data_IF_394594890098
#
_entry.id   IF_394594890098
#
_cell.length_a   1.000
_cell.length_b   1.000
_cell.length_c   1.000
_cell.angle_alpha   90.00
_cell.angle_beta   90.00
_cell.angle_gamma   90.00
#
_symmetry.space_group_name_H-M   'P 1'
#
loop_
_entity.id
_entity.type
_entity.pdbx_description
1 polymer ?
#
# COMPACT_ATOMS: atom_id res chain seq x y z
N UNK A 1 -49.94 16.05 7.28
CA UNK A 1 -49.24 16.31 6.76
C UNK A 1 -47.18 16.48 7.53
N UNK A 2 -47.43 15.39 8.21
CA UNK A 2 -46.46 14.85 8.73
C UNK A 2 -45.25 13.11 8.94
N UNK A 3 -46.05 12.73 8.11
CA UNK A 3 -45.71 11.27 7.29
C UNK A 3 -44.62 11.52 6.52
N UNK A 4 -45.19 12.00 5.33
CA UNK A 4 -44.37 12.39 3.72
C UNK A 4 -42.93 13.20 4.22
N UNK A 5 -42.73 13.44 4.88
CA UNK A 5 -41.67 13.95 5.26
C UNK A 5 -40.65 13.44 5.75
N UNK A 6 -40.98 12.56 6.65
CA UNK A 6 -39.49 11.32 7.38
C UNK A 6 -39.56 10.39 6.33
N UNK A 7 -40.57 9.92 5.04
CA UNK A 7 -39.60 9.15 4.26
C UNK A 7 -38.78 9.59 3.58
N UNK A 8 -38.69 10.99 3.11
CA UNK A 8 -37.69 11.47 2.13
C UNK A 8 -36.49 11.70 3.13
N UNK A 9 -36.07 11.28 4.25
CA UNK A 9 -35.07 11.72 4.92
C UNK A 9 -34.23 10.19 4.89
N UNK A 10 -35.41 9.16 5.28
CA UNK A 10 -34.83 7.71 4.86
C UNK A 10 -34.29 7.65 3.73
N UNK A 11 -34.70 7.35 2.82
CA UNK A 11 -34.36 7.34 1.29
C UNK A 11 -33.42 7.72 1.13
N UNK A 12 -32.18 9.31 1.55
CA UNK A 12 -30.97 9.78 1.44
C UNK A 12 -30.09 8.85 2.49
N UNK A 13 -30.42 7.79 2.87
CA UNK A 13 -29.46 7.24 4.27
C UNK A 13 -29.17 5.92 3.27
N UNK A 14 -29.72 5.58 1.92
CA UNK A 14 -29.43 4.38 1.44
C UNK A 14 -29.13 4.13 -0.21
N UNK A 15 -28.70 5.48 -0.26
CA UNK A 15 -27.89 5.06 -1.38
C UNK A 15 -26.24 4.48 -1.44
N UNK A 16 -26.75 3.15 -1.22
CA UNK A 16 -25.92 2.52 -1.46
C UNK A 16 -25.31 2.77 -2.40
N UNK A 17 -24.22 3.26 -2.30
CA UNK A 17 -22.62 3.19 -3.45
C UNK A 17 -22.04 1.67 -3.31
N UNK A 18 -22.54 0.57 -3.73
CA UNK A 18 -21.70 -0.35 -4.03
C UNK A 18 -20.92 0.06 -5.22
N UNK A 19 -20.05 0.73 -5.27
CA UNK A 19 -19.01 1.25 -6.24
C UNK A 19 -18.33 -0.28 -6.42
N UNK A 20 -18.75 -1.07 -7.41
CA UNK A 20 -18.50 -2.03 -8.16
C UNK A 20 -17.13 -1.85 -8.49
N UNK A 21 -15.98 -1.91 -8.32
CA UNK A 21 -14.45 -1.47 -8.26
C UNK A 21 -14.58 -0.42 -9.43
N UNK A 22 -14.60 1.14 -8.46
CA UNK A 22 -14.65 2.24 -9.58
C UNK A 22 -13.29 2.32 -10.27
N UNK A 23 -13.25 2.46 -11.89
CA UNK A 23 -12.66 3.12 -12.42
C UNK A 23 -12.33 4.42 -11.40
N UNK A 24 -10.94 4.57 -11.44
CA UNK A 24 -10.43 5.96 -10.63
C UNK A 24 -11.12 6.68 -11.91
N UNK A 25 -12.51 8.02 -11.45
CA UNK A 25 -12.79 8.90 -12.33
C UNK A 25 -11.79 10.34 -12.04
N UNK A 26 -12.24 11.41 -12.97
CA UNK A 26 -11.13 12.73 -12.84
C UNK A 26 -11.25 13.27 -11.37
N UNK A 27 -12.49 13.21 -10.76
CA UNK A 27 -12.30 14.31 -9.53
C UNK A 27 -11.36 13.48 -8.45
N UNK A 28 -11.64 11.75 -8.71
CA UNK A 28 -10.70 10.89 -7.63
C UNK A 28 -8.87 11.13 -7.80
N UNK A 29 -8.96 11.87 -8.99
CA UNK A 29 -7.88 11.85 -9.89
C UNK A 29 -7.05 12.97 -9.11
N UNK A 30 -8.14 14.27 -9.07
CA UNK A 30 -7.99 15.59 -8.62
C UNK A 30 -7.58 15.36 -7.15
N UNK A 31 -8.08 14.76 -7.07
CA UNK A 31 -8.37 14.63 -5.19
C UNK A 31 -7.06 14.15 -4.82
N UNK A 32 -6.70 13.24 -5.50
CA UNK A 32 -4.94 12.51 -4.87
C UNK A 32 -3.91 13.24 -5.16
N UNK A 33 -4.12 14.29 -6.72
CA UNK A 33 -3.32 15.40 -6.68
C UNK A 33 -3.66 15.91 -5.93
N UNK A 34 -4.41 16.54 -5.30
CA UNK A 34 -4.03 17.61 -4.68
C UNK A 34 -4.03 17.36 -2.77
N UNK A 35 -4.32 16.12 -2.66
CA UNK A 35 -3.89 15.38 -1.95
C UNK A 35 -2.25 15.30 -1.38
N UNK A 36 -1.46 14.90 -2.50
CA UNK A 36 -0.14 15.05 -3.16
C UNK A 36 0.45 16.58 -2.59
N UNK A 37 -0.24 17.40 -3.34
CA UNK A 37 0.50 18.72 -3.10
C UNK A 37 0.14 19.41 -1.81
N UNK A 38 -0.96 19.54 -1.19
CA UNK A 38 -1.21 19.90 0.28
C UNK A 38 -0.21 19.38 1.28
N UNK A 39 0.32 18.15 1.01
CA UNK A 39 0.89 17.54 2.24
C UNK A 39 2.38 16.93 1.36
N UNK A 40 3.08 17.79 0.70
CA UNK A 40 4.36 17.75 -0.20
C UNK A 40 5.68 17.84 0.80
N UNK A 41 5.32 18.62 1.52
CA UNK A 41 6.69 18.92 2.75
C UNK A 41 6.34 18.10 4.19
N UNK A 42 5.05 17.03 4.25
CA UNK A 42 5.23 16.06 4.74
C UNK A 42 6.32 15.18 4.89
N UNK A 43 6.69 14.78 6.24
CA UNK A 43 7.92 13.88 6.48
C UNK A 43 7.19 12.60 5.16
N UNK A 44 7.99 11.87 5.10
CA UNK A 44 7.94 10.06 3.96
C UNK A 44 6.67 9.18 4.59
N UNK A 45 7.21 8.70 5.84
CA UNK A 45 6.42 7.95 6.58
C UNK A 45 5.07 8.10 7.08
N UNK A 46 5.04 9.90 7.61
CA UNK A 46 4.04 10.18 7.85
C UNK A 46 2.83 10.71 6.73
N UNK A 47 3.80 10.91 5.56
CA UNK A 47 2.39 10.98 4.31
C UNK A 47 2.23 9.19 4.11
N UNK A 48 3.07 8.26 4.37
CA UNK A 48 2.37 7.34 3.74
C UNK A 48 1.63 5.96 5.21
N UNK A 49 1.29 7.02 6.17
CA UNK A 49 0.61 6.06 7.40
C UNK A 49 -0.58 6.00 6.83
N UNK A 50 -1.90 6.33 6.40
CA UNK A 50 -3.07 5.78 6.22
C UNK A 50 -2.60 4.61 5.37
N UNK A 51 -1.40 4.32 4.75
CA UNK A 51 -1.75 2.99 3.91
C UNK A 51 -0.38 1.79 4.38
N UNK A 52 0.57 1.82 5.72
CA UNK A 52 1.08 1.37 6.21
C UNK A 52 0.65 0.22 6.96
N UNK A 53 0.52 -1.18 7.04
CA UNK A 53 1.05 -2.16 8.29
C UNK A 53 2.28 -2.65 8.79
N UNK A 54 2.15 -2.21 10.13
CA UNK A 54 3.77 -3.13 10.88
C UNK A 54 3.41 -4.31 10.70
N UNK A 55 4.54 -5.07 10.86
CA UNK A 55 4.92 -7.07 10.70
C UNK A 55 3.86 -7.01 12.81
N UNK A 56 2.87 -8.19 12.56
CA UNK A 56 2.11 -8.73 13.52
C UNK A 56 2.98 -9.33 14.53
N UNK A 57 4.03 -9.47 14.74
CA UNK A 57 4.92 -10.38 15.68
C UNK A 57 5.70 -8.96 16.06
N UNK A 58 5.52 -8.10 16.01
CA UNK A 58 6.02 -6.87 16.44
C UNK A 58 5.57 -6.07 18.04
N UNK A 59 6.64 -6.69 18.81
CA UNK A 59 6.27 -6.12 20.04
C UNK A 59 6.17 -4.67 20.29
N UNK A 60 6.66 -4.03 19.84
CA UNK A 60 6.32 -2.41 20.04
C UNK A 60 7.55 -1.90 18.59
N UNK A 61 6.73 -0.99 18.65
CA UNK A 61 7.42 -0.19 16.85
C UNK A 61 8.27 0.79 17.44
N UNK A 62 9.28 0.73 16.84
CA UNK A 62 10.69 1.34 16.62
C UNK A 62 10.94 1.66 15.49
N UNK A 63 12.36 2.21 15.30
CA UNK A 63 12.87 2.43 13.64
C UNK A 63 13.27 1.33 12.86
N UNK A 64 13.38 0.04 13.49
CA UNK A 64 13.23 -1.37 12.96
C UNK A 64 12.45 -2.48 12.94
N UNK A 65 11.18 -1.58 12.78
CA UNK A 65 9.49 -2.18 12.32
C UNK A 65 9.74 -2.38 11.36
N UNK A 66 9.24 -3.47 10.70
CA UNK A 66 9.47 -3.89 9.50
C UNK A 66 7.98 -3.69 9.47
N UNK A 67 7.29 -3.00 8.25
CA UNK A 67 6.43 -2.09 7.47
C UNK A 67 6.39 -2.85 5.91
N UNK A 68 4.80 -2.98 5.83
CA UNK A 68 4.82 -3.06 4.28
C UNK A 68 3.89 -1.77 4.07
N UNK A 69 3.69 -1.31 2.99
CA UNK A 69 2.65 -0.06 2.28
C UNK A 69 2.13 -0.71 0.99
N UNK A 70 0.38 -0.49 1.16
CA UNK A 70 -0.50 -0.78 -0.06
C UNK A 70 -0.36 0.29 -0.97
N UNK A 71 0.12 0.34 -1.87
CA UNK A 71 0.13 0.96 -3.13
C UNK A 71 -1.08 1.11 -3.63
N UNK A 72 -2.09 1.81 -3.39
CA UNK A 72 -3.80 1.90 -4.11
C UNK A 72 -3.40 3.41 -5.21
N UNK A 73 -4.24 2.99 -6.06
CA UNK A 73 -4.15 4.12 -7.20
C UNK A 73 -4.16 5.18 -6.66
N UNK A 74 -5.16 5.94 -5.43
CA UNK A 74 -4.81 7.02 -5.48
C UNK A 74 -3.27 7.09 -4.81
N UNK A 75 -2.73 6.61 -3.92
CA UNK A 75 -1.59 6.86 -3.45
C UNK A 75 -0.36 6.80 -4.43
N UNK A 76 -0.47 6.24 -5.70
CA UNK A 76 0.09 6.25 -6.91
C UNK A 76 0.23 7.78 -7.35
N UNK A 77 -1.12 8.10 -7.22
CA UNK A 77 -1.15 9.72 -7.96
C UNK A 77 -0.87 10.86 -7.20
N UNK A 78 -0.89 10.47 -5.60
CA UNK A 78 -1.24 11.39 -4.62
C UNK A 78 0.62 11.45 -4.61
N UNK A 79 1.93 10.67 -4.48
CA UNK A 79 3.05 10.60 -4.52
C UNK A 79 3.68 10.96 -5.73
N UNK A 80 3.80 10.71 -6.80
CA UNK A 80 3.91 11.83 -8.13
C UNK A 80 3.21 13.18 -7.72
N UNK A 81 2.23 13.78 -7.25
CA UNK A 81 1.83 14.98 -7.08
C UNK A 81 2.75 15.61 -6.23
N UNK A 82 3.15 14.85 -5.21
CA UNK A 82 4.31 15.44 -3.92
C UNK A 82 5.28 15.88 -4.30
N UNK A 83 5.94 14.98 -5.36
CA UNK A 83 7.04 15.03 -6.03
C UNK A 83 7.61 15.65 -6.54
N UNK A 84 6.13 16.21 -7.49
CA UNK A 84 6.34 17.55 -8.76
C UNK A 84 5.90 18.41 -8.09
N UNK A 85 5.51 18.80 -6.86
CA UNK A 85 5.05 20.10 -5.90
C UNK A 85 6.37 20.46 -5.63
N UNK A 86 7.45 19.24 -4.83
CA UNK A 86 8.97 19.25 -4.29
C UNK A 86 9.79 19.43 -5.39
N UNK A 87 9.68 19.68 -6.73
CA UNK A 87 10.54 20.06 -7.33
C UNK A 87 9.95 21.31 -8.37
N UNK A 88 8.73 21.58 -7.69
CA UNK A 88 8.11 22.98 -8.32
C UNK A 88 7.60 22.88 -9.94
N UNK A 89 6.49 21.44 -9.92
CA UNK A 89 6.57 21.57 -10.99
C UNK A 89 4.66 21.13 -10.78
N UNK A 90 3.78 21.55 -11.49
CA UNK A 90 2.56 21.48 -11.04
C UNK A 90 2.18 19.95 -11.96
N UNK A 91 1.38 18.85 -10.83
CA UNK A 91 1.05 17.32 -11.84
C UNK A 91 -0.38 17.60 -12.96
N UNK A 92 -0.13 16.96 -13.73
CA UNK A 92 -0.86 17.45 -15.11
C UNK A 92 -2.00 15.80 -15.22
N UNK A 93 -3.05 15.91 -15.85
CA UNK A 93 -4.03 14.91 -15.63
C UNK A 93 -3.16 13.49 -16.79
N UNK A 94 -2.64 13.71 -17.47
CA UNK A 94 -1.97 13.04 -18.39
C UNK A 94 -0.62 12.00 -17.77
N UNK A 95 -0.32 12.97 -16.59
CA UNK A 95 0.56 11.93 -15.83
C UNK A 95 -0.07 10.86 -14.94
N UNK A 96 -1.27 11.33 -14.40
CA UNK A 96 -1.79 10.47 -13.75
C UNK A 96 -2.80 9.36 -13.91
N UNK A 97 -2.69 9.67 -15.50
CA UNK A 97 -3.51 8.61 -16.62
C UNK A 97 -2.26 7.47 -17.24
N UNK A 98 -0.76 8.09 -17.41
CA UNK A 98 0.16 7.15 -17.17
C UNK A 98 0.52 6.56 -15.79
N UNK A 99 0.32 6.76 -15.02
CA UNK A 99 0.62 6.04 -13.62
C UNK A 99 -1.14 4.79 -13.93
N UNK A 100 -1.93 5.50 -13.92
CA UNK A 100 -3.26 4.10 -13.38
C UNK A 100 -2.74 3.37 -15.21
N UNK A 101 -2.13 4.05 -16.32
CA UNK A 101 -2.06 2.59 -17.43
C UNK A 101 -0.98 1.73 -16.52
N UNK A 102 0.14 2.39 -16.27
CA UNK A 102 1.41 1.10 -15.77
C UNK A 102 1.33 0.50 -14.54
N UNK A 103 0.28 0.70 -13.84
CA UNK A 103 0.18 0.04 -12.74
C UNK A 103 -1.42 -0.73 -12.82
N UNK A 104 -2.08 -1.14 -14.67
CA UNK A 104 -3.84 -1.65 -14.07
C UNK A 104 -3.48 -2.87 -14.27
N UNK A 105 -3.89 -3.53 -13.63
CA UNK A 105 -4.24 -4.88 -13.18
C UNK A 105 -3.51 -5.26 -11.96
N UNK A 106 -2.31 -4.63 -11.33
CA UNK A 106 -1.95 -4.80 -10.57
C UNK A 106 -2.22 -4.63 -8.89
N UNK A 107 -2.07 -5.42 -7.76
CA UNK A 107 -2.47 -4.32 -6.42
C UNK A 107 -0.99 -4.88 -5.92
N UNK A 108 -0.26 -3.53 -5.50
CA UNK A 108 1.08 -3.30 -5.25
C UNK A 108 1.42 -3.25 -3.54
N UNK A 109 2.58 -3.95 -3.11
CA UNK A 109 3.01 -3.27 -2.06
C UNK A 109 4.70 -3.44 -1.94
N UNK A 110 5.02 -2.15 -0.96
CA UNK A 110 6.36 -2.24 -0.73
C UNK A 110 6.33 -2.21 0.38
N UNK A 111 7.74 -3.39 1.13
CA UNK A 111 7.65 -3.97 2.75
C UNK A 111 9.44 -3.75 2.66
N UNK A 112 9.34 -3.47 3.81
CA UNK A 112 10.49 -2.97 5.08
C UNK A 112 10.86 -4.13 5.67
N UNK A 113 11.86 -5.03 5.32
CA UNK A 113 12.33 -6.24 6.27
C UNK A 113 13.49 -5.91 6.86
N UNK A 114 13.86 -6.32 7.69
CA UNK A 114 15.29 -6.22 8.65
C UNK A 114 16.07 -8.15 8.39
N UNK A 115 16.86 -8.22 8.57
CA UNK A 115 17.80 -8.69 8.29
C UNK A 115 19.43 -9.29 9.04
N UNK A 116 19.99 -9.99 9.89
CA UNK A 116 21.39 -10.40 10.03
C UNK A 116 22.18 -10.40 8.68
N UNK A 117 21.77 -10.54 7.53
CA UNK A 117 22.52 -11.88 6.49
C UNK A 117 22.55 -10.52 5.21
N UNK A 118 23.82 -10.01 4.12
CA UNK A 118 23.19 -9.47 2.98
C UNK A 118 22.17 -9.57 2.38
N UNK A 119 22.08 -11.12 1.99
CA UNK A 119 20.97 -11.59 0.96
C UNK A 119 20.10 -12.38 1.67
N UNK A 120 19.48 -12.06 2.80
CA UNK A 120 18.48 -12.68 3.25
C UNK A 120 17.29 -12.59 2.67
N UNK A 121 16.65 -11.98 2.44
CA UNK A 121 15.58 -12.00 1.04
C UNK A 121 15.34 -12.47 -0.19
N UNK A 122 16.63 -12.69 -0.42
CA UNK A 122 16.92 -13.42 -1.91
C UNK A 122 16.34 -14.71 -2.05
N UNK A 123 14.80 -14.99 -2.77
CA UNK A 123 14.16 -16.11 -3.53
C UNK A 123 12.94 -15.93 -2.67
N UNK A 124 12.79 -15.13 -1.98
CA UNK A 124 11.36 -14.53 -0.49
C UNK A 124 10.38 -15.05 -1.40
N UNK A 125 9.50 -16.22 -0.77
CA UNK A 125 8.14 -16.19 -1.34
C UNK A 125 7.45 -15.42 -0.84
N UNK A 126 6.29 -14.80 -1.42
CA UNK A 126 5.28 -14.22 -1.20
C UNK A 126 4.28 -14.34 -1.43
N UNK A 127 3.18 -14.36 -0.17
CA UNK A 127 1.59 -14.64 -0.75
C UNK A 127 0.79 -13.70 0.04
N UNK A 128 -0.49 -13.58 -0.62
CA UNK A 128 -1.68 -13.04 0.18
C UNK A 128 -2.34 -14.07 0.76
N UNK A 129 -2.99 -14.09 1.87
CA UNK A 129 -3.69 -15.10 2.22
C UNK A 129 -5.42 -14.31 2.71
N UNK A 130 -6.50 -14.69 2.24
CA UNK A 130 -7.46 -14.06 2.15
C UNK A 130 -9.13 -15.04 3.09
N UNK A 131 -9.33 -15.33 3.72
CA UNK A 131 -9.72 -16.56 4.41
C UNK A 131 -9.59 -18.16 4.02
N UNK A 132 -9.87 -18.75 2.92
CA UNK A 132 -8.98 -20.02 2.65
C UNK A 132 -8.12 -19.65 1.88
N UNK A 133 -8.29 -19.21 1.07
CA UNK A 133 -7.33 -18.17 -0.16
C UNK A 133 -6.06 -18.34 0.13
N UNK A 134 -4.93 -18.43 -0.74
CA UNK A 134 -3.46 -18.45 -0.91
C UNK A 134 -3.40 -17.78 -2.23
N UNK A 135 -3.27 -16.37 -2.51
CA UNK A 135 -2.58 -16.23 -3.54
C UNK A 135 -1.11 -15.78 -3.91
N UNK A 136 -0.27 -16.37 -4.97
CA UNK A 136 0.81 -16.01 -4.78
C UNK A 136 0.78 -14.66 -5.28
N UNK A 137 2.63 -14.12 -5.01
CA UNK A 137 2.88 -12.87 -5.63
C UNK A 137 3.19 -13.64 -7.02
N UNK A 138 2.40 -12.46 -8.59
CA UNK A 138 2.85 -12.58 -10.05
C UNK A 138 4.26 -12.34 -10.17
N UNK A 139 4.64 -11.02 -8.91
CA UNK A 139 6.04 -10.81 -9.24
C UNK A 139 6.52 -9.95 -8.08
N UNK A 140 8.26 -10.72 -7.74
CA UNK A 140 8.73 -10.11 -6.49
C UNK A 140 9.64 -9.35 -6.66
N UNK A 141 9.86 -7.93 -6.52
CA UNK A 141 11.35 -7.09 -7.00
C UNK A 141 12.19 -6.83 -5.82
N UNK A 142 12.90 -7.95 -5.65
CA UNK A 142 14.21 -7.81 -4.63
C UNK A 142 15.33 -7.18 -4.76
N UNK A 143 15.59 -6.60 -4.18
CA UNK A 143 17.24 -6.15 -4.55
C UNK A 143 18.28 -7.22 -4.36
N UNK A 144 19.61 -7.55 -5.66
CA UNK A 144 20.49 -8.02 -5.30
C UNK A 144 20.96 -8.72 -3.64
N UNK A 145 20.86 -7.47 -3.13
CA UNK A 145 22.11 -7.54 -2.03
C UNK A 145 20.60 -5.72 -1.08
N UNK A 146 20.72 -6.49 0.46
CA UNK A 146 19.81 -5.84 1.19
C UNK A 146 21.17 -4.18 1.81
N UNK A 147 20.83 -3.57 2.20
CA UNK A 147 21.58 -2.51 2.71
C UNK A 147 21.68 -2.33 3.80
N UNK A 148 22.98 -1.96 4.34
CA UNK A 148 24.06 -2.27 6.00
C UNK A 148 23.90 -1.07 5.96
N UNK A 149 22.95 -1.12 7.66
CA UNK A 149 22.49 0.16 8.44
C UNK A 149 23.81 0.74 8.83
N UNK A 150 23.90 1.91 8.94
CA UNK A 150 24.64 2.12 9.55
C UNK A 150 24.76 2.66 11.00
N UNK A 151 26.02 1.88 11.78
CA UNK A 151 25.90 2.60 13.37
C UNK A 151 24.80 1.08 13.72
N UNK A 152 24.64 -0.37 13.32
CA UNK A 152 24.12 -1.24 13.63
C UNK A 152 25.25 -2.03 14.53
N UNK A 153 25.26 -2.23 15.87
CA UNK A 153 26.54 -3.08 16.69
C UNK A 153 25.53 -4.62 16.94
N UNK A 154 24.42 -3.87 16.98
CA UNK A 154 23.26 -5.13 17.36
C UNK A 154 22.28 -5.36 16.67
N UNK A 155 22.15 -7.01 16.02
CA UNK A 155 20.99 -7.39 15.08
C UNK A 155 19.60 -7.02 14.66
N UNK A 156 19.09 -6.33 13.85
CA UNK A 156 19.79 -6.94 12.75
C UNK A 156 20.07 -6.03 12.33
N UNK A 157 21.43 -5.91 11.31
CA UNK A 157 22.12 -5.47 10.39
C UNK A 157 21.82 -4.81 9.37
N UNK A 158 20.90 -5.60 8.67
CA UNK A 158 20.67 -5.27 7.26
C UNK A 158 19.22 -4.86 6.82
N UNK A 159 18.50 -3.69 6.04
CA UNK A 159 17.17 -3.05 5.51
C UNK A 159 17.49 -3.92 4.57
N UNK A 160 16.61 -4.19 4.16
CA UNK A 160 15.83 -4.73 2.48
C UNK A 160 14.31 -4.13 2.22
N UNK A 161 14.52 -3.86 1.14
CA UNK A 161 12.77 -3.04 0.41
C UNK A 161 12.59 -3.36 -0.69
N UNK A 162 11.67 -4.43 -0.76
CA UNK A 162 10.94 -4.78 -2.15
C UNK A 162 9.71 -4.51 -2.27
N UNK A 163 9.31 -5.24 -3.46
CA UNK A 163 8.32 -4.70 -4.32
C UNK A 163 7.58 -5.76 -4.39
N UNK A 164 6.06 -6.17 -4.12
CA UNK A 164 5.48 -6.88 -4.63
C UNK A 164 4.27 -6.96 -5.33
N UNK A 165 3.99 -7.66 -5.78
CA UNK A 165 2.66 -7.17 -7.21
C UNK A 165 1.99 -8.35 -7.51
N UNK A 166 1.06 -8.22 -6.99
CA UNK A 166 -0.55 -9.80 -7.24
C UNK A 166 -1.30 -8.84 -8.28
N UNK A 167 -1.98 -9.84 -9.49
CA UNK A 167 -2.53 -9.67 -10.03
C UNK A 167 -4.14 -9.00 -9.55
N UNK A 168 -4.85 -8.19 -9.85
CA UNK A 168 -5.73 -7.74 -8.87
C UNK A 168 -7.09 -8.60 -9.40
N UNK A 169 -7.13 -8.87 -10.82
CA UNK A 169 -8.24 -9.79 -10.78
C UNK A 169 -8.19 -11.40 -10.12
N UNK A 170 -7.41 -11.62 -9.15
CA UNK A 170 -7.75 -12.53 -8.17
C UNK A 170 -8.10 -12.20 -6.48
N UNK A 171 -8.17 -10.85 -6.69
CA UNK A 171 -7.97 -9.70 -5.53
C UNK A 171 -10.07 -10.25 -5.05
N UNK A 172 -10.23 -10.23 -3.46
CA UNK A 172 -11.36 -9.64 -3.50
C UNK A 172 -11.56 -8.58 -2.01
N UNK A 173 -11.94 -6.93 -3.12
CA UNK A 173 -11.65 -6.09 -2.50
C UNK A 173 -12.58 -5.54 -0.56
N UNK A 174 -13.58 -6.29 -0.89
CA UNK A 174 -14.15 -6.86 0.82
C UNK A 174 -13.56 -7.59 1.67
N UNK A 175 -13.11 -8.33 1.83
CA UNK A 175 -12.13 -9.19 2.95
C UNK A 175 -10.82 -8.47 3.20
N UNK A 176 -10.31 -8.68 4.42
CA UNK A 176 -8.42 -8.08 4.81
C UNK A 176 -7.84 -9.36 4.22
N UNK A 177 -7.05 -8.82 4.02
CA UNK A 177 -5.70 -9.87 3.38
C UNK A 177 -4.30 -9.95 4.21
N UNK A 178 -3.68 -11.18 4.60
CA UNK A 178 -2.54 -10.96 5.03
C UNK A 178 -1.47 -10.99 4.41
N UNK A 179 -0.61 -10.35 3.95
CA UNK A 179 0.55 -10.57 3.33
C UNK A 179 1.64 -11.04 4.06
N UNK A 180 1.92 -12.26 3.35
CA UNK A 180 2.90 -13.28 4.22
C UNK A 180 4.05 -13.11 3.05
N UNK A 181 5.05 -12.74 3.96
CA UNK A 181 6.61 -13.39 3.10
C UNK A 181 7.16 -14.22 3.73
N UNK A 182 7.87 -15.22 3.00
CA UNK A 182 9.09 -16.17 3.72
C UNK A 182 10.27 -16.12 3.08
N UNK A 183 11.29 -15.77 4.16
CA UNK A 183 12.84 -15.30 3.50
C UNK A 183 13.74 -16.43 3.64
N UNK A 184 14.88 -16.52 3.09
CA UNK A 184 15.67 -17.52 2.85
C UNK A 184 16.25 -17.99 4.33
N UNK A 185 16.41 -16.92 4.88
CA UNK A 185 16.66 -17.48 6.44
C UNK A 185 15.16 -18.29 7.60
N UNK A 186 14.44 -18.80 6.70
CA UNK A 186 13.57 -19.30 7.00
C UNK A 186 12.46 -18.22 7.73
N UNK A 187 12.49 -17.26 7.84
CA UNK A 187 11.61 -16.15 8.71
C UNK A 187 10.62 -15.73 7.75
N UNK A 188 9.58 -15.82 8.76
CA UNK A 188 8.20 -15.72 8.19
C UNK A 188 7.65 -14.31 8.72
N UNK A 189 7.31 -13.29 7.74
CA UNK A 189 6.55 -11.64 8.04
C UNK A 189 5.07 -11.86 8.07
N UNK A 190 4.84 -11.16 8.26
CA UNK A 190 2.88 -10.85 8.18
C UNK A 190 2.65 -9.46 8.26
N UNK A 191 2.10 -9.27 7.66
CA UNK A 191 1.47 -7.73 7.34
C UNK A 191 -0.23 -7.65 7.08
N UNK A 192 -0.88 -7.44 8.04
CA UNK A 192 -2.39 -7.21 7.60
C UNK A 192 -3.38 -6.20 7.15
N UNK A 193 -3.49 -6.40 6.59
CA UNK A 193 -4.62 -4.90 5.27
C UNK A 193 -5.73 -5.36 5.57
N UNK A 194 -6.52 -4.38 6.14
CA UNK A 194 -8.06 -3.94 5.93
C UNK A 194 -8.55 -3.22 4.95
N UNK A 195 -8.40 -3.35 3.54
CA UNK A 195 -9.14 -2.91 2.38
C UNK A 195 -10.27 -1.70 2.45
N UNK A 196 -11.07 -1.84 3.48
CA UNK A 196 -11.61 -0.69 3.98
C UNK A 196 -11.48 0.31 4.38
N UNK A 197 -10.06 0.21 5.14
CA UNK A 197 -9.58 1.48 6.03
C UNK A 197 -8.30 1.83 5.04
N UNK A 198 -8.06 1.24 3.71
CA UNK A 198 -7.46 1.86 3.56
C UNK A 198 -7.12 2.59 2.32
N UNK A 199 -8.68 2.86 1.60
CA UNK A 199 -9.34 3.34 0.27
C UNK A 199 -9.20 4.88 0.67
#
# INVERSE_FOLDING_TARGET
MRILGSIFVLLALVCNQAFAISLINRDEIKAAQHYGEKHAHMEWEEFLLPWVSYEEKTPRLNEFSEKAYLYTKFLLIATDAREKRLKGVSPQLEDSEDILTNYNGYLTFSVTLYGSQEKFGQNAIVTLKQGDASIKAYQVVVPPRAEKMAKSTEKPTYRLQCYVYFLEKNIVYDKPVILSISTKDKQKHNFYFDFAQVR
#
